data_IF_994089894536
#
_entry.id   IF_994089894536
#
_cell.length_a   1.000
_cell.length_b   1.000
_cell.length_c   1.000
_cell.angle_alpha   90.00
_cell.angle_beta   90.00
_cell.angle_gamma   90.00
#
_symmetry.space_group_name_H-M   'P 1'
#
loop_
_entity.id
_entity.type
_entity.pdbx_description
1 polymer ?
#
# COMPACT_ATOMS: atom_id res chain seq x y z
N UNK A 1 1.00 4.93 3.58
CA UNK A 1 1.96 6.18 3.28
C UNK A 1 1.41 7.31 2.25
N UNK A 2 1.84 8.74 2.35
CA UNK A 2 1.43 9.64 1.47
C UNK A 2 2.63 9.56 0.36
N UNK A 3 2.21 10.10 -1.04
CA UNK A 3 3.09 10.65 -2.02
C UNK A 3 4.32 11.24 -1.46
N UNK A 4 4.03 12.40 -0.79
CA UNK A 4 5.13 13.10 -0.39
C UNK A 4 4.89 12.82 1.44
N UNK A 5 6.09 12.39 1.80
CA UNK A 5 6.19 11.17 3.66
C UNK A 5 5.71 12.27 4.54
N UNK A 6 6.20 13.65 4.58
CA UNK A 6 6.58 14.64 5.59
C UNK A 6 5.37 16.24 4.76
N UNK A 7 4.57 15.51 3.91
CA UNK A 7 3.57 16.53 3.40
C UNK A 7 1.60 16.09 3.61
N UNK A 8 1.12 16.70 4.85
CA UNK A 8 -0.19 16.30 5.19
C UNK A 8 -1.17 16.34 4.20
N UNK A 9 -0.53 17.39 3.24
CA UNK A 9 -1.80 17.86 2.31
C UNK A 9 -1.84 16.82 0.79
N UNK A 10 -0.56 16.09 0.97
CA UNK A 10 -0.38 15.25 -0.23
C UNK A 10 -1.17 13.73 0.20
N UNK A 11 -1.80 13.26 -0.84
CA UNK A 11 -2.82 12.12 -0.14
C UNK A 11 -1.90 10.80 -0.60
N UNK A 12 -2.67 9.48 0.26
CA UNK A 12 -2.43 8.54 0.50
C UNK A 12 -2.36 7.82 -0.63
N UNK A 13 -1.13 7.17 -1.01
CA UNK A 13 -0.98 6.45 -2.40
C UNK A 13 -0.99 5.23 -2.23
N UNK A 14 -1.60 4.59 -2.62
CA UNK A 14 -2.14 3.23 -2.03
C UNK A 14 -1.25 2.06 -2.60
N UNK A 15 -0.57 2.08 -4.39
CA UNK A 15 0.44 0.88 -4.78
C UNK A 15 1.63 1.19 -3.75
N UNK A 16 1.84 2.43 -3.11
CA UNK A 16 3.28 2.15 -2.44
C UNK A 16 2.82 1.63 -0.43
N UNK A 17 1.94 2.12 -0.47
CA UNK A 17 1.42 1.81 0.91
C UNK A 17 1.15 -0.09 1.10
N UNK A 18 0.75 -0.75 -0.26
CA UNK A 18 0.96 -2.07 -0.36
C UNK A 18 2.50 -2.58 0.00
N UNK A 19 3.00 -1.89 -1.36
CA UNK A 19 3.99 -2.47 -1.63
C UNK A 19 5.11 -2.35 -0.27
N UNK A 20 5.30 -1.14 0.63
CA UNK A 20 6.06 -1.25 1.87
C UNK A 20 5.52 -2.23 2.87
N UNK A 21 4.34 -2.51 2.72
CA UNK A 21 3.68 -3.17 3.84
C UNK A 21 4.02 -4.43 3.28
N UNK A 22 3.95 -4.99 2.17
CA UNK A 22 4.26 -6.46 1.97
C UNK A 22 6.01 -6.84 2.17
N UNK A 23 6.58 -5.98 1.85
CA UNK A 23 7.96 -6.14 2.40
C UNK A 23 8.00 -6.24 3.58
N UNK A 24 6.86 -5.11 4.57
CA UNK A 24 7.22 -5.48 5.92
C UNK A 24 7.06 -6.86 6.39
N UNK A 25 5.79 -7.33 5.71
CA UNK A 25 4.97 -8.40 5.94
C UNK A 25 6.29 -9.46 6.08
N UNK A 26 7.09 -9.26 5.04
CA UNK A 26 8.88 -10.35 4.53
C UNK A 26 9.37 -10.45 5.44
N UNK A 27 9.60 -9.41 5.75
CA UNK A 27 10.67 -9.21 6.92
C UNK A 27 10.86 -10.05 8.23
N UNK A 28 9.57 -10.61 8.40
CA UNK A 28 8.96 -10.54 10.00
C UNK A 28 9.67 -9.93 11.05
N UNK A 29 9.62 -8.94 11.10
CA UNK A 29 10.59 -7.78 12.50
C UNK A 29 9.13 -7.59 13.20
N UNK A 30 8.72 -7.67 14.76
CA UNK A 30 8.05 -7.34 15.63
C UNK A 30 7.51 -6.08 15.55
N UNK A 31 8.81 -5.23 15.30
CA UNK A 31 8.42 -3.56 15.35
C UNK A 31 7.50 -3.41 14.25
N UNK A 32 7.62 -3.75 13.20
CA UNK A 32 6.24 -3.52 12.10
C UNK A 32 5.30 -3.57 11.79
N UNK A 33 4.84 -4.42 12.97
CA UNK A 33 3.01 -5.13 13.31
C UNK A 33 2.68 -3.96 13.07
N UNK A 34 2.61 -3.04 13.66
CA UNK A 34 1.54 -1.78 14.13
C UNK A 34 1.48 -1.11 12.93
N UNK A 35 2.31 -0.88 11.80
CA UNK A 35 2.77 -0.19 10.52
C UNK A 35 1.78 -1.73 9.78
N UNK A 36 2.09 -2.53 9.81
CA UNK A 36 1.44 -3.39 8.84
C UNK A 36 -0.54 -3.66 9.32
N UNK A 37 -0.71 -3.25 10.24
CA UNK A 37 -2.40 -3.82 10.53
C UNK A 37 -2.74 -2.59 10.18
N UNK A 38 -1.81 -1.33 10.20
CA UNK A 38 -2.30 0.62 9.70
C UNK A 38 -2.44 0.51 7.98
N UNK A 39 -1.70 -0.49 7.63
CA UNK A 39 -1.67 -0.37 5.92
C UNK A 39 -2.73 -1.11 5.19
N UNK A 40 -3.03 -2.10 6.21
CA UNK A 40 -4.59 -3.28 6.24
C UNK A 40 -5.83 -2.80 5.80
N UNK A 41 -6.06 -1.88 6.93
CA UNK A 41 -7.09 -0.67 7.04
C UNK A 41 -6.51 0.12 6.23
N UNK A 42 -5.98 0.90 5.79
CA UNK A 42 -5.67 1.90 4.57
C UNK A 42 -6.11 1.55 3.27
N UNK A 43 -5.40 -0.06 2.96
CA UNK A 43 -5.80 -0.50 1.88
C UNK A 43 -6.60 -1.30 1.26
N UNK A 44 -7.48 -1.64 2.16
CA UNK A 44 -8.72 -2.53 2.29
C UNK A 44 -9.58 -1.10 2.04
N UNK A 45 -9.43 0.34 2.90
CA UNK A 45 -10.23 1.33 2.58
C UNK A 45 -10.68 1.50 1.29
N UNK A 46 -9.30 1.26 0.74
CA UNK A 46 -9.27 1.74 -1.49
C UNK A 46 -9.54 0.87 -1.99
N UNK A 47 -10.00 -0.65 -1.46
CA UNK A 47 -10.54 -1.56 -2.50
C UNK A 47 -11.58 -1.51 -2.72
N UNK A 48 -12.23 -1.75 -4.02
CA UNK A 48 -13.63 -1.28 -4.09
C UNK A 48 -14.46 -2.82 -4.28
N UNK A 49 -15.92 -3.34 -4.53
CA UNK A 49 -16.35 -4.28 -3.91
C UNK A 49 -16.17 -4.75 -5.00
N UNK A 50 -15.65 -4.98 -6.32
CA UNK A 50 -15.48 -5.48 -7.60
C UNK A 50 -13.69 -5.57 -7.45
N UNK A 51 -13.06 -5.51 -6.42
CA UNK A 51 -11.81 -5.48 -6.53
C UNK A 51 -10.73 -4.84 -7.17
N UNK A 52 -11.20 -3.15 -7.34
CA UNK A 52 -10.25 -2.40 -8.04
C UNK A 52 -9.88 -1.83 -6.61
N UNK A 53 -8.44 -1.30 -6.81
CA UNK A 53 -7.69 -0.85 -6.30
C UNK A 53 -7.69 1.06 -6.63
N UNK A 54 -8.42 1.59 -5.41
CA UNK A 54 -8.18 2.99 -5.77
C UNK A 54 -7.66 4.04 -5.71
N UNK A 55 -7.40 5.03 -5.88
CA UNK A 55 -6.05 6.10 -5.36
C UNK A 55 -4.56 5.98 -5.54
N UNK A 56 -4.03 4.59 -6.64
CA UNK A 56 -3.02 4.68 -7.19
C UNK A 56 -2.49 5.33 -8.05
N UNK A 57 -1.23 6.15 -8.04
CA UNK A 57 -0.84 7.32 -8.64
C UNK A 57 -0.67 6.42 -9.93
N UNK A 58 -0.93 7.39 -11.15
CA UNK A 58 -0.25 6.79 -12.63
C UNK A 58 1.20 7.14 -12.55
N UNK A 59 1.60 6.96 -14.16
CA UNK A 59 3.06 7.32 -14.38
C UNK A 59 3.51 8.39 -13.79
N UNK A 60 4.59 8.48 -13.00
CA UNK A 60 5.32 9.67 -12.24
C UNK A 60 6.44 10.28 -12.69
N UNK A 61 6.22 11.10 -13.42
CA UNK A 61 7.82 12.31 -14.31
C UNK A 61 8.35 12.89 -12.71
N UNK A 62 9.52 13.01 -12.40
CA UNK A 62 10.20 14.16 -11.50
C UNK A 62 9.20 15.40 -11.94
N UNK A 63 8.85 15.88 -10.48
CA UNK A 63 8.08 16.92 -10.79
C UNK A 63 8.97 18.39 -10.00
N UNK A 64 8.15 19.09 -10.28
CA UNK A 64 9.46 20.68 -10.07
C UNK A 64 8.80 21.01 -8.70
N UNK A 65 8.36 20.97 -8.05
CA UNK A 65 7.66 21.03 -6.67
C UNK A 65 7.01 19.62 -6.25
N UNK A 66 6.76 19.94 -4.61
CA UNK A 66 6.23 19.23 -4.12
C UNK A 66 4.10 19.16 -4.37
N UNK A 67 4.21 20.71 -4.98
CA UNK A 67 2.48 20.54 -5.31
C UNK A 67 2.47 19.70 -6.64
N UNK A 68 3.22 19.81 -7.42
CA UNK A 68 3.13 18.71 -8.58
C UNK A 68 3.08 17.35 -8.35
N UNK A 69 3.40 17.21 -7.60
CA UNK A 69 3.23 15.64 -6.53
C UNK A 69 2.43 15.38 -6.18
N UNK A 70 1.50 16.43 -5.54
CA UNK A 70 0.17 16.23 -4.52
C UNK A 70 -1.17 16.27 -6.14
N UNK A 71 -0.70 16.38 -7.07
CA UNK A 71 -1.01 16.82 -8.42
C UNK A 71 -1.51 15.43 -9.13
N UNK A 72 -0.66 14.31 -9.30
CA UNK A 72 -0.49 13.17 -9.94
C UNK A 72 -1.83 12.13 -10.13
N UNK A 73 -2.35 11.98 -11.35
CA UNK A 73 -3.41 11.46 -11.38
C UNK A 73 -3.36 10.42 -10.45
N UNK A 74 -4.81 9.77 -10.08
CA UNK A 74 -5.15 8.86 -9.28
C UNK A 74 -6.22 8.10 -10.11
N UNK A 75 -6.58 8.73 -11.13
CA UNK A 75 -8.04 8.07 -12.08
C UNK A 75 -8.36 6.81 -12.18
N UNK A 76 -7.27 6.61 -12.84
CA UNK A 76 -7.12 5.10 -13.59
C UNK A 76 -6.72 3.73 -12.22
N UNK A 77 -7.02 2.90 -12.93
CA UNK A 77 -6.65 1.10 -12.16
C UNK A 77 -5.68 0.89 -13.12
N UNK A 78 -4.57 0.87 -11.88
CA UNK A 78 -2.87 0.19 -12.38
C UNK A 78 -2.51 -1.18 -11.93
N UNK A 79 -2.46 -1.75 -13.15
CA UNK A 79 -1.77 -3.05 -12.88
C UNK A 79 -0.93 -3.00 -11.94
N UNK A 80 -0.04 -2.26 -11.24
CA UNK A 80 1.03 -2.34 -10.34
C UNK A 80 0.12 -1.62 -9.15
N UNK A 81 -1.04 -1.75 -8.58
CA UNK A 81 -1.73 -1.42 -8.12
C UNK A 81 -2.66 -2.23 -7.20
N UNK A 82 -2.91 -3.09 -8.58
CA UNK A 82 -3.73 -4.35 -8.38
C UNK A 82 -2.59 -5.57 -7.53
N UNK A 83 -1.45 -5.21 -8.36
CA UNK A 83 -0.40 -6.64 -7.62
C UNK A 83 0.55 -6.59 -6.57
N UNK A 84 0.96 -5.32 -6.46
CA UNK A 84 1.16 -4.62 -5.03
C UNK A 84 -0.29 -5.23 -4.37
N UNK A 85 -1.34 -4.97 -4.56
CA UNK A 85 -2.26 -4.93 -2.63
C UNK A 85 -2.23 -6.53 -2.89
N UNK A 86 -2.26 -7.21 -4.30
CA UNK A 86 -2.37 -8.58 -3.67
C UNK A 86 -1.30 -9.74 -3.15
N UNK A 87 -0.16 -9.35 -3.68
CA UNK A 87 1.15 -9.53 -2.55
C UNK A 87 0.79 -9.46 -1.31
N UNK A 88 0.44 -8.10 -0.77
CA UNK A 88 0.16 -7.58 0.57
C UNK A 88 -0.43 -8.19 0.99
N UNK A 89 -1.94 -8.85 0.38
CA UNK A 89 -2.86 -9.35 1.17
C UNK A 89 -2.36 -11.13 1.32
N UNK A 90 -1.64 -11.15 0.28
CA UNK A 90 -1.40 -12.89 -0.03
C UNK A 90 -0.22 -13.17 1.42
N UNK A 91 0.39 -12.15 1.88
CA UNK A 91 1.53 -11.91 2.33
C UNK A 91 0.73 -12.10 3.77
N UNK A 92 0.36 -11.34 4.19
CA UNK A 92 -0.64 -11.31 5.62
C UNK A 92 -1.29 -12.68 5.70
N UNK A 93 -2.25 -12.85 4.93
CA UNK A 93 -2.93 -14.49 4.78
C UNK A 93 -1.72 -15.25 5.26
N UNK A 94 -0.56 -15.56 4.63
CA UNK A 94 -0.07 -16.36 4.09
C UNK A 94 0.26 -16.70 5.60
N UNK A 95 1.35 -15.35 6.02
CA UNK A 95 2.09 -15.16 7.65
C UNK A 95 0.56 -15.56 8.86
N UNK A 96 -0.67 -15.74 9.18
CA UNK A 96 -1.67 -15.75 9.62
C UNK A 96 -1.75 -17.00 9.60
N UNK A 97 -1.48 -17.88 8.58
CA UNK A 97 -1.78 -19.39 8.00
C UNK A 97 -0.68 -20.19 8.82
N UNK A 98 0.63 -19.45 9.00
CA UNK A 98 1.84 -19.99 9.78
C UNK A 98 1.65 -19.93 11.40
N UNK A 99 1.16 -18.76 11.57
CA UNK A 99 1.17 -19.01 12.93
C UNK A 99 0.03 -19.34 13.77
N UNK A 100 -1.05 -20.01 12.81
CA UNK A 100 -1.86 -20.78 13.46
C UNK A 100 -1.54 -22.01 13.39
N UNK A 101 -0.47 -22.60 12.80
CA UNK A 101 0.38 -23.82 12.66
C UNK A 101 1.37 -23.68 13.26
N UNK A 102 1.72 -22.58 14.15
CA UNK A 102 3.09 -22.73 15.12
C UNK A 102 4.15 -22.40 14.37
N UNK A 103 4.06 -22.07 13.15
CA UNK A 103 5.54 -21.99 12.37
C UNK A 103 6.26 -20.36 12.50
N UNK A 104 5.73 -19.89 13.02
CA UNK A 104 6.45 -18.69 13.72
C UNK A 104 6.59 -18.49 14.78
#
# INVERSE_FOLDING_TARGET
WRTVLDDEEAYEEISASAGIAAAMVCNHNPLHIRYINKAVEGVLANVGSDGKVLNVSGGTAVMKDVEGYRGISKRWIQGWGQGLALAFFSGVLQAGDEDKDGAL
#
